data_IF_398613342166
#
_entry.id   IF_398613342166
#
_cell.length_a   1.000
_cell.length_b   1.000
_cell.length_c   1.000
_cell.angle_alpha   90.00
_cell.angle_beta   90.00
_cell.angle_gamma   90.00
#
_symmetry.space_group_name_H-M   'P 1'
#
loop_
_entity.id
_entity.type
_entity.pdbx_description
1 polymer ?
#
# COMPACT_ATOMS: atom_id res chain seq x y z
N UNK A 1 -18.84 14.25 8.70
CA UNK A 1 -19.36 13.99 6.92
C UNK A 1 -19.43 12.06 7.55
N UNK A 2 -20.49 11.47 7.06
CA UNK A 2 -20.78 10.67 7.04
C UNK A 2 -19.68 9.14 5.47
N UNK A 3 -19.22 8.78 6.29
CA UNK A 3 -18.51 8.16 5.47
C UNK A 3 -19.16 6.98 4.61
N UNK A 4 -18.91 7.34 3.40
CA UNK A 4 -20.03 6.38 2.65
C UNK A 4 -19.44 4.92 2.40
N UNK A 5 -20.62 3.93 2.83
CA UNK A 5 -20.09 2.83 3.32
C UNK A 5 -20.33 2.16 1.78
N UNK A 6 -19.03 1.43 1.74
CA UNK A 6 -19.06 0.91 0.10
C UNK A 6 -18.93 -0.53 0.65
N UNK A 7 -19.93 -1.53 -0.39
CA UNK A 7 -19.31 -2.71 -0.17
C UNK A 7 -18.90 -3.68 -1.69
N UNK A 8 -18.34 -4.20 -1.26
CA UNK A 8 -17.35 -5.19 -2.70
C UNK A 8 -17.06 -6.56 -2.54
N UNK A 9 -17.82 -7.69 -3.55
CA UNK A 9 -17.25 -8.90 -3.25
C UNK A 9 -15.32 -9.07 -3.56
N UNK A 10 -15.04 -9.86 -2.89
CA UNK A 10 -13.33 -10.18 -2.46
C UNK A 10 -13.42 -11.31 -3.64
N UNK A 11 -14.22 -12.76 -2.69
CA UNK A 11 -14.12 -13.68 -3.40
C UNK A 11 -15.23 -14.30 -3.20
N UNK A 12 -15.40 -16.06 -3.60
CA UNK A 12 -16.93 -16.59 -3.26
C UNK A 12 -15.95 -17.81 -3.04
N UNK A 13 -16.30 -17.89 -1.67
CA UNK A 13 -15.17 -19.71 -1.47
C UNK A 13 -16.15 -20.65 -1.47
N UNK A 14 -15.51 -21.35 -2.23
CA UNK A 14 -16.57 -22.62 -2.64
C UNK A 14 -16.40 -23.83 -1.83
N UNK A 15 -15.40 -23.68 -0.66
CA UNK A 15 -15.38 -25.12 0.44
C UNK A 15 -14.68 -24.25 1.27
N UNK A 16 -14.73 -25.18 2.80
CA UNK A 16 -14.13 -24.87 4.14
C UNK A 16 -12.68 -24.04 4.24
N UNK A 17 -12.24 -23.18 4.90
CA UNK A 17 -10.96 -22.17 4.41
C UNK A 17 -10.82 -21.18 6.03
N UNK A 18 -9.79 -20.16 5.42
CA UNK A 18 -9.34 -19.08 5.62
C UNK A 18 -9.45 -18.14 4.98
N UNK A 19 -9.80 -16.69 5.28
CA UNK A 19 -9.44 -15.60 4.42
C UNK A 19 -8.84 -14.30 5.38
N UNK A 20 -8.26 -13.60 4.77
CA UNK A 20 -8.01 -12.44 4.80
C UNK A 20 -7.75 -11.29 4.61
N UNK A 21 -7.92 -9.84 4.68
CA UNK A 21 -8.29 -8.74 4.67
C UNK A 21 -7.13 -7.80 4.56
N UNK A 22 -7.02 -6.90 3.77
CA UNK A 22 -5.68 -6.11 4.02
C UNK A 22 -6.00 -4.70 2.95
N UNK A 23 -6.11 -3.32 4.11
CA UNK A 23 -6.70 -2.27 3.17
C UNK A 23 -5.65 -1.20 4.15
N UNK A 24 -4.75 -0.39 2.81
CA UNK A 24 -4.40 0.81 3.33
C UNK A 24 -4.71 2.36 2.74
N UNK A 25 -4.85 3.25 3.69
CA UNK A 25 -5.20 4.38 3.01
C UNK A 25 -3.84 5.21 2.42
N UNK A 26 -4.15 5.25 0.96
CA UNK A 26 -3.39 6.17 0.04
C UNK A 26 -2.84 7.77 0.90
N UNK A 27 -3.41 7.88 1.61
CA UNK A 27 -2.90 9.28 2.56
C UNK A 27 -1.46 8.96 3.55
N UNK A 28 -1.78 7.21 4.85
CA UNK A 28 -1.07 6.63 4.99
C UNK A 28 0.40 6.43 4.12
N UNK A 29 -0.31 5.67 3.17
CA UNK A 29 1.19 5.17 2.19
C UNK A 29 2.25 6.34 2.49
N UNK A 30 1.59 8.05 1.64
CA UNK A 30 2.33 8.82 1.28
C UNK A 30 3.03 9.23 2.46
N UNK A 31 1.94 9.23 3.34
CA UNK A 31 2.60 9.83 4.79
C UNK A 31 4.37 9.13 5.11
N UNK A 32 3.83 7.75 5.06
CA UNK A 32 5.01 6.51 5.26
C UNK A 32 6.26 7.02 4.20
N UNK A 33 5.76 7.19 2.89
CA UNK A 33 6.89 7.50 1.95
C UNK A 33 7.86 8.98 2.32
N UNK A 34 7.05 9.85 2.44
CA UNK A 34 7.84 10.97 3.49
C UNK A 34 8.70 10.59 4.50
N UNK A 35 7.88 9.96 5.02
CA UNK A 35 9.00 9.85 6.60
C UNK A 35 10.40 8.73 5.96
N UNK A 36 10.01 7.62 5.08
CA UNK A 36 11.48 6.54 5.15
C UNK A 36 11.99 7.86 4.72
N UNK A 37 11.92 8.75 3.43
CA UNK A 37 13.26 9.34 2.39
C UNK A 37 13.31 10.41 3.44
N UNK A 38 12.78 11.31 4.17
CA UNK A 38 13.02 11.97 5.31
C UNK A 38 14.45 11.90 6.06
N UNK A 39 13.41 10.38 6.67
CA UNK A 39 15.22 9.79 7.85
C UNK A 39 15.99 9.15 7.04
N UNK A 40 16.05 8.64 6.12
CA UNK A 40 17.00 8.61 4.84
C UNK A 40 18.52 8.92 4.40
N UNK A 41 17.45 11.05 3.98
CA UNK A 41 17.90 12.01 4.05
C UNK A 41 18.84 12.47 5.20
N UNK A 42 18.41 12.82 6.63
CA UNK A 42 18.70 12.96 7.57
C UNK A 42 20.26 12.15 8.09
N UNK A 43 20.09 10.48 7.77
CA UNK A 43 21.09 9.56 7.60
C UNK A 43 22.46 10.52 6.28
N UNK A 44 22.19 10.49 5.55
CA UNK A 44 22.66 10.82 3.96
C UNK A 44 22.96 8.95 3.71
N UNK A 45 21.64 8.28 3.41
CA UNK A 45 21.92 7.19 3.54
C UNK A 45 20.98 7.01 1.90
N UNK A 46 21.46 6.11 1.08
CA UNK A 46 20.59 5.68 0.11
C UNK A 46 19.58 5.23 0.41
N UNK A 47 18.21 5.27 -0.37
CA UNK A 47 16.92 4.25 -0.06
C UNK A 47 16.67 3.91 -1.36
N UNK A 48 15.98 2.61 -1.20
CA UNK A 48 15.69 1.85 -2.07
C UNK A 48 14.34 0.81 -1.60
N UNK A 49 13.69 1.13 -2.36
CA UNK A 49 11.82 0.71 -2.48
C UNK A 49 11.93 -0.92 -3.28
N UNK A 50 11.75 -2.17 -2.25
CA UNK A 50 11.42 -3.08 -3.36
C UNK A 50 9.83 -3.53 -2.99
N UNK A 51 9.77 -4.49 -3.78
CA UNK A 51 8.11 -4.89 -4.29
C UNK A 51 7.92 -6.45 -4.59
N UNK A 52 6.82 -6.62 -4.46
CA UNK A 52 6.92 -7.78 -4.86
C UNK A 52 5.05 -7.79 -6.02
N UNK A 53 5.69 -6.95 -6.79
CA UNK A 53 4.50 -6.34 -8.07
C UNK A 53 4.01 -7.74 -8.90
N UNK A 54 4.98 -8.75 -9.38
CA UNK A 54 4.58 -9.62 -9.90
C UNK A 54 3.21 -10.59 -9.14
N UNK A 55 3.28 -11.09 -8.34
CA UNK A 55 2.03 -11.79 -7.42
C UNK A 55 1.23 -10.68 -6.89
N UNK A 56 1.23 -9.13 -6.54
CA UNK A 56 0.75 -8.25 -6.14
C UNK A 56 0.17 -7.27 -6.71
N UNK A 57 0.12 -7.27 -7.70
CA UNK A 57 0.16 -6.07 -8.65
C UNK A 57 -0.95 -5.61 -8.70
N UNK A 58 -2.21 -4.78 -7.81
CA UNK A 58 -2.92 -3.95 -7.67
C UNK A 58 -2.25 -3.48 -6.41
N UNK A 59 -1.82 -4.09 -5.87
CA UNK A 59 -1.66 -3.57 -4.35
C UNK A 59 -0.48 -3.02 -3.92
N UNK A 60 0.55 -3.91 -4.75
CA UNK A 60 2.27 -3.17 -4.63
C UNK A 60 2.21 -2.50 -5.91
N UNK A 61 1.35 -2.03 -7.04
CA UNK A 61 1.57 -1.27 -7.78
C UNK A 61 0.96 -0.07 -7.33
N UNK A 62 -0.15 0.07 -6.05
CA UNK A 62 -0.57 1.32 -5.62
C UNK A 62 0.38 2.02 -5.10
N UNK A 63 1.02 0.80 -3.89
CA UNK A 63 2.54 1.25 -3.15
C UNK A 63 3.26 2.03 -4.10
N UNK A 64 3.86 1.56 -5.09
CA UNK A 64 4.87 2.15 -6.19
C UNK A 64 4.23 3.41 -6.73
N UNK A 65 3.06 3.37 -7.02
CA UNK A 65 2.87 4.57 -7.76
C UNK A 65 2.59 5.80 -6.92
N UNK A 66 2.21 5.57 -5.83
CA UNK A 66 1.89 6.14 -4.44
C UNK A 66 3.26 7.06 -4.27
N UNK A 67 4.33 6.40 -3.91
CA UNK A 67 5.89 6.30 -3.30
C UNK A 67 6.40 8.11 -5.04
N UNK A 68 6.03 7.41 -6.03
CA UNK A 68 6.29 8.62 -6.68
C UNK A 68 5.89 9.16 -7.37
N UNK A 69 4.46 9.47 -6.79
CA UNK A 69 3.94 10.74 -6.36
C UNK A 69 4.48 11.68 -5.65
N UNK A 70 5.25 10.85 -4.59
CA UNK A 70 5.90 11.70 -3.20
C UNK A 70 6.99 12.05 -3.85
N UNK A 71 8.06 12.08 -4.80
CA UNK A 71 9.40 11.99 -5.48
C UNK A 71 9.69 11.28 -6.58
#
# INVERSE_FOLDING_TARGET
>A
MEAMRQRRTVYDFPDGGVAMAMYNLDESIKGFARACMNYGLDLSWPVYLSTKNTIMKVYDGRFKDLFQEVF
#
